data_IF_295221217899
#
_entry.id   IF_295221217899
#
_cell.length_a   1.000
_cell.length_b   1.000
_cell.length_c   1.000
_cell.angle_alpha   90.00
_cell.angle_beta   90.00
_cell.angle_gamma   90.00
#
_symmetry.space_group_name_H-M   'P 1'
#
loop_
_entity.id
_entity.type
_entity.pdbx_description
1 polymer ?
#
# COMPACT_ATOMS: atom_id res chain seq x y z
N UNK A 1 -23.91 12.64 3.40
CA UNK A 1 -24.03 10.87 3.53
C UNK A 1 -22.54 10.51 3.35
N UNK A 2 -21.99 9.41 3.90
CA UNK A 2 -21.01 9.24 4.21
C UNK A 2 -20.88 7.75 3.36
N UNK A 3 -19.99 6.82 2.53
CA UNK A 3 -19.87 5.84 2.23
C UNK A 3 -19.44 5.01 3.65
N UNK A 4 -20.65 4.01 3.79
CA UNK A 4 -20.40 3.50 5.35
C UNK A 4 -19.48 1.90 4.65
N UNK A 5 -18.34 1.74 4.93
CA UNK A 5 -17.73 0.51 5.14
C UNK A 5 -18.18 -0.41 6.38
N UNK A 6 -18.29 -1.74 6.39
CA UNK A 6 -18.64 -2.79 7.51
C UNK A 6 -17.47 -3.19 7.48
N UNK A 7 -16.65 -3.02 8.33
CA UNK A 7 -15.51 -3.79 9.10
C UNK A 7 -15.39 -5.06 9.48
N UNK A 8 -16.51 -5.75 9.12
CA UNK A 8 -16.81 -6.98 9.56
C UNK A 8 -17.30 -8.22 8.16
N UNK A 9 -17.00 -7.09 7.06
CA UNK A 9 -17.55 -7.73 5.80
C UNK A 9 -16.45 -8.44 5.39
N UNK A 10 -16.94 -10.00 4.69
CA UNK A 10 -16.29 -10.51 4.09
C UNK A 10 -15.28 -9.83 3.18
N UNK A 11 -15.28 -8.73 2.59
CA UNK A 11 -14.77 -7.59 1.35
C UNK A 11 -13.14 -6.81 2.70
N UNK A 12 -13.97 -6.47 3.50
CA UNK A 12 -12.77 -5.70 4.38
C UNK A 12 -11.55 -6.68 4.91
N UNK A 13 -12.19 -8.50 5.31
CA UNK A 13 -11.33 -8.64 5.97
C UNK A 13 -10.39 -9.41 5.46
N UNK A 14 -10.67 -9.75 3.98
CA UNK A 14 -9.73 -10.25 2.69
C UNK A 14 -9.12 -8.92 2.57
N UNK A 15 -9.43 -7.46 2.44
CA UNK A 15 -8.43 -6.39 2.45
C UNK A 15 -7.51 -6.43 3.61
N UNK A 16 -8.11 -6.87 4.99
CA UNK A 16 -6.75 -7.02 5.72
C UNK A 16 -5.93 -8.46 5.65
N UNK A 17 -6.56 -9.18 5.14
CA UNK A 17 -5.63 -10.56 4.78
C UNK A 17 -4.60 -10.07 3.67
N UNK A 18 -4.95 -8.71 2.76
CA UNK A 18 -4.01 -8.91 1.97
C UNK A 18 -3.12 -7.56 2.51
N UNK A 19 -3.39 -6.85 3.03
CA UNK A 19 -2.21 -5.94 3.50
C UNK A 19 -1.58 -6.38 4.51
N UNK A 20 -1.77 -7.31 5.12
CA UNK A 20 -0.55 -8.26 6.09
C UNK A 20 0.05 -9.06 5.04
N UNK A 21 -0.27 -9.63 4.09
CA UNK A 21 0.28 -10.35 3.07
C UNK A 21 1.40 -8.96 2.36
N UNK A 22 1.01 -8.14 1.76
CA UNK A 22 1.91 -6.98 0.99
C UNK A 22 3.26 -6.74 2.46
N UNK A 23 2.72 -6.53 3.50
CA UNK A 23 3.49 -6.09 4.35
C UNK A 23 4.92 -7.13 4.89
N UNK A 24 3.93 -8.43 4.88
CA UNK A 24 5.41 -9.33 5.10
C UNK A 24 6.06 -9.68 4.13
N UNK A 25 5.68 -9.48 2.68
CA UNK A 25 6.29 -9.33 1.36
C UNK A 25 7.46 -8.02 1.76
N UNK A 26 7.07 -7.51 2.04
CA UNK A 26 7.57 -5.89 2.07
C UNK A 26 8.64 -6.24 2.99
N UNK A 27 8.81 -6.88 3.78
CA UNK A 27 9.77 -6.90 5.23
C UNK A 27 10.65 -8.00 4.43
N UNK A 28 10.30 -9.02 3.74
CA UNK A 28 11.24 -9.85 2.99
C UNK A 28 11.76 -9.10 1.83
N UNK A 29 11.55 -8.07 1.30
CA UNK A 29 12.05 -7.40 0.12
C UNK A 29 13.49 -6.83 1.01
N UNK A 30 12.56 -5.87 1.95
CA UNK A 30 13.81 -5.06 2.85
C UNK A 30 15.33 -5.68 3.14
N UNK A 31 15.04 -7.04 3.87
CA UNK A 31 16.16 -8.10 4.04
C UNK A 31 16.87 -8.35 3.07
N UNK A 32 16.17 -8.41 1.44
CA UNK A 32 17.29 -9.07 0.24
C UNK A 32 17.35 -7.80 -0.19
N UNK A 33 17.28 -7.04 -0.30
CA UNK A 33 17.61 -5.68 -0.34
C UNK A 33 17.55 -4.21 0.22
N UNK A 34 18.71 -4.68 1.04
CA UNK A 34 18.94 -3.35 2.23
C UNK A 34 19.36 -2.07 1.72
N UNK A 35 19.26 -1.89 0.76
CA UNK A 35 19.97 -0.67 0.16
C UNK A 35 17.97 0.54 -0.36
N UNK A 36 17.48 -0.72 -0.74
CA UNK A 36 15.85 0.15 -0.99
C UNK A 36 14.64 0.05 -0.10
N UNK A 37 15.81 0.75 1.08
CA UNK A 37 14.53 1.48 2.11
C UNK A 37 13.82 2.26 2.12
N UNK A 38 13.66 3.35 0.80
CA UNK A 38 12.53 3.93 0.56
C UNK A 38 12.04 3.51 -0.10
N UNK A 39 11.57 2.43 -0.47
CA UNK A 39 10.44 1.52 -1.79
C UNK A 39 9.92 1.15 -0.52
N UNK A 40 10.41 0.41 0.37
CA UNK A 40 9.74 -0.27 1.45
C UNK A 40 9.17 0.71 2.31
N UNK A 41 9.42 1.72 2.64
CA UNK A 41 8.74 3.13 3.47
C UNK A 41 7.61 3.14 3.04
N UNK A 42 7.67 3.76 1.34
CA UNK A 42 6.63 3.94 0.81
C UNK A 42 5.47 2.86 0.82
N UNK A 43 5.71 1.85 1.12
CA UNK A 43 4.78 0.59 1.12
C UNK A 43 4.09 0.75 2.22
N UNK A 44 5.14 1.08 3.38
CA UNK A 44 4.41 1.18 4.84
C UNK A 44 3.45 1.90 4.81
N UNK A 45 4.15 2.92 4.08
CA UNK A 45 3.03 4.48 4.61
C UNK A 45 1.87 3.97 3.73
N UNK A 46 2.03 3.44 2.65
CA UNK A 46 0.68 3.33 1.82
C UNK A 46 -0.65 2.06 2.54
N UNK A 47 0.29 1.32 2.90
CA UNK A 47 -0.41 0.02 3.81
C UNK A 47 -1.02 0.54 4.92
N UNK A 48 -0.46 1.68 6.03
CA UNK A 48 -1.30 2.31 6.98
C UNK A 48 -1.82 3.34 6.45
N UNK A 49 -2.30 3.50 5.40
CA UNK A 49 -3.41 4.80 5.47
C UNK A 49 -4.26 3.94 4.81
N UNK A 50 -4.37 2.78 4.26
CA UNK A 50 -4.95 1.98 3.63
C UNK A 50 -5.86 0.77 4.63
N UNK A 51 -5.10 0.52 5.65
CA UNK A 51 -6.06 -0.20 7.01
C UNK A 51 -6.52 1.48 7.79
N UNK A 52 -5.91 2.32 7.57
CA UNK A 52 -6.82 3.62 8.12
C UNK A 52 -8.22 3.76 7.89
N UNK A 53 -7.99 4.09 6.55
CA UNK A 53 -9.54 4.36 5.81
C UNK A 53 -10.24 3.65 5.60
N UNK A 54 -10.02 1.89 5.53
CA UNK A 54 -10.97 0.93 5.12
C UNK A 54 -10.78 0.08 6.49
N UNK A 55 -10.57 0.31 7.95
CA UNK A 55 -11.15 -0.35 9.09
C UNK A 55 -12.12 0.83 9.63
N UNK A 56 -12.25 1.70 9.06
CA UNK A 56 -13.31 2.49 10.01
C UNK A 56 -14.32 2.98 9.23
N UNK A 57 -15.56 2.56 9.49
CA UNK A 57 -17.06 2.28 9.62
C UNK A 57 -17.35 3.57 8.44
N UNK A 58 -16.85 4.68 8.47
CA UNK A 58 -17.16 5.66 7.38
C UNK A 58 -15.55 5.90 6.52
N UNK A 59 -15.82 6.40 5.23
CA UNK A 59 -14.83 6.68 4.67
C UNK A 59 -15.13 8.11 4.79
N UNK A 60 -13.81 8.85 4.97
CA UNK A 60 -13.50 9.89 5.57
C UNK A 60 -12.76 10.97 4.29
N UNK A 61 -12.79 12.37 3.90
CA UNK A 61 -12.56 12.70 2.57
C UNK A 61 -11.62 12.88 2.77
N UNK A 62 -10.75 13.25 4.19
CA UNK A 62 -9.20 13.69 4.38
C UNK A 62 -8.26 12.65 4.31
N UNK A 63 -8.50 11.45 4.92
CA UNK A 63 -7.84 9.94 5.03
C UNK A 63 -7.60 9.40 3.51
N UNK A 64 -9.12 9.75 2.30
CA UNK A 64 -9.18 9.37 1.19
C UNK A 64 -8.35 10.47 0.72
N UNK A 65 -7.88 11.39 0.47
CA UNK A 65 -6.61 11.92 0.06
C UNK A 65 -5.48 11.88 0.22
N UNK A 66 -5.33 11.78 1.84
CA UNK A 66 -4.15 11.07 2.17
C UNK A 66 -3.39 9.61 1.34
N UNK A 67 -4.71 8.52 1.07
CA UNK A 67 -4.43 7.74 0.72
C UNK A 67 -4.34 7.95 -0.63
N UNK A 68 -4.26 8.40 -1.86
CA UNK A 68 -4.37 8.84 -2.51
C UNK A 68 -3.18 9.57 -3.04
N UNK A 69 -2.82 10.01 -1.92
CA UNK A 69 -1.28 10.74 -2.25
C UNK A 69 -0.12 9.83 -2.04
N UNK A 70 -0.57 9.04 -0.83
CA UNK A 70 0.51 7.66 -0.49
C UNK A 70 0.69 6.76 -1.58
N UNK A 71 -1.02 6.38 -2.49
CA UNK A 71 -0.75 5.33 -3.55
C UNK A 71 0.19 6.02 -4.88
N UNK A 72 -0.43 7.29 -5.00
CA UNK A 72 0.39 8.06 -6.14
C UNK A 72 2.12 8.24 -6.07
N UNK A 73 2.14 8.30 -4.16
CA UNK A 73 3.84 8.33 -4.25
C UNK A 73 4.62 6.83 -4.76
N UNK A 74 3.67 5.82 -4.34
CA UNK A 74 4.75 4.50 -4.44
C UNK A 74 4.68 4.06 -5.51
N UNK A 75 3.44 4.49 -6.68
CA UNK A 75 3.16 4.10 -8.29
C UNK A 75 4.34 4.99 -8.85
N UNK A 76 4.90 6.38 -8.33
CA UNK A 76 5.85 6.69 -8.65
C UNK A 76 6.84 6.79 -8.45
N UNK A 77 7.63 5.77 -7.17
CA UNK A 77 8.71 4.88 -7.12
C UNK A 77 8.80 3.43 -7.86
N UNK A 78 7.71 3.02 -8.26
CA UNK A 78 7.67 1.97 -8.89
C UNK A 78 7.99 1.96 -10.57
N UNK A 79 7.53 3.48 -11.19
CA UNK A 79 7.88 3.85 -12.08
C UNK A 79 9.46 3.75 -12.20
N UNK A 80 9.68 4.92 -11.49
CA UNK A 80 11.42 4.48 -11.47
C UNK A 80 12.14 3.78 -10.97
N UNK A 81 11.94 3.11 -10.12
CA UNK A 81 12.74 1.54 -9.95
C UNK A 81 12.66 0.32 -11.73
N UNK A 82 11.21 0.70 -12.32
CA UNK A 82 11.67 0.11 -13.25
C UNK A 82 12.04 0.79 -14.39
N UNK A 83 12.34 1.90 -14.25
CA UNK A 83 13.28 2.66 -15.22
C UNK A 83 14.70 2.88 -15.02
N UNK A 84 14.89 2.13 -14.06
CA UNK A 84 16.25 2.25 -13.63
C UNK A 84 17.13 0.90 -13.97
N UNK A 85 16.18 -0.19 -13.52
CA UNK A 85 16.23 -1.57 -14.20
C UNK A 85 15.65 -2.26 -15.17
N UNK A 86 15.80 -1.80 -16.36
CA UNK A 86 15.20 -2.20 -17.78
C UNK A 86 14.81 -3.58 -17.76
N UNK A 87 15.94 -4.26 -17.38
CA UNK A 87 16.41 -5.55 -17.59
C UNK A 87 15.48 -6.76 -17.39
N UNK A 88 14.74 -6.13 -15.59
CA UNK A 88 13.49 -7.22 -15.30
C UNK A 88 12.17 -6.99 -15.88
N UNK A 89 12.33 -6.63 -16.84
CA UNK A 89 10.50 -6.37 -18.01
C UNK A 89 10.78 -7.70 -18.83
N UNK A 90 11.82 -8.32 -19.04
CA UNK A 90 11.70 -9.15 -19.87
C UNK A 90 11.74 -11.03 -19.17
N UNK A 91 10.23 -11.48 -18.92
CA UNK A 91 10.18 -12.61 -18.68
C UNK A 91 8.58 -12.67 -19.03
#
# INVERSE_FOLDING_TARGET
HGWVSDPTSAVNLQLNELIEHIATFALNYKIKYTEDNKLVAQVDEYLDDTFTLFSNYGINSTDLQKWKKSGNRLFRCFVNASRENPASLSC
#
